data_IF_335153174152
#
_entry.id   IF_335153174152
#
_cell.length_a   1.000
_cell.length_b   1.000
_cell.length_c   1.000
_cell.angle_alpha   90.00
_cell.angle_beta   90.00
_cell.angle_gamma   90.00
#
_symmetry.space_group_name_H-M   'P 1'
#
loop_
_entity.id
_entity.type
_entity.pdbx_description
1 polymer ?
#
# COMPACT_ATOMS: atom_id res chain seq x y z
N UNK A 1 -4.06 -0.30 -13.23
CA UNK A 1 -4.07 -1.51 -12.09
C UNK A 1 -5.31 -1.94 -11.60
N UNK A 2 -5.03 -1.00 -10.29
CA UNK A 2 -6.81 -1.28 -9.23
C UNK A 2 -8.15 -1.23 -10.06
N UNK A 3 -8.19 -0.03 -11.11
CA UNK A 3 -9.78 -0.62 -11.99
C UNK A 3 -9.58 -0.88 -13.01
N UNK A 4 -8.31 -1.33 -14.09
CA UNK A 4 -8.32 -2.33 -15.21
C UNK A 4 -7.88 -3.16 -14.82
N UNK A 5 -6.94 -3.87 -14.47
CA UNK A 5 -6.43 -5.54 -14.49
C UNK A 5 -6.53 -5.83 -13.23
N UNK A 6 -7.36 -6.61 -12.32
CA UNK A 6 -7.08 -7.08 -11.13
C UNK A 6 -5.64 -7.89 -10.72
N UNK A 7 -5.63 -8.87 -11.84
CA UNK A 7 -4.45 -9.65 -11.54
C UNK A 7 -2.92 -9.00 -11.06
N UNK A 8 -3.01 -7.74 -12.15
CA UNK A 8 -1.79 -6.94 -11.96
C UNK A 8 -1.97 -6.20 -10.73
N UNK A 9 -3.23 -6.04 -10.31
CA UNK A 9 -3.03 -5.10 -8.76
C UNK A 9 -3.06 -6.50 -7.53
N UNK A 10 -3.14 -7.49 -7.65
CA UNK A 10 -3.02 -8.65 -6.68
C UNK A 10 -1.19 -9.20 -6.88
N UNK A 11 -0.77 -9.13 -8.55
CA UNK A 11 1.16 -9.47 -8.03
C UNK A 11 1.50 -8.06 -7.60
N UNK A 12 1.12 -6.44 -7.76
CA UNK A 12 1.47 -5.25 -6.92
C UNK A 12 1.22 -5.31 -5.40
N UNK A 13 0.36 -6.04 -5.10
CA UNK A 13 0.44 -6.31 -3.33
C UNK A 13 1.02 -7.41 -2.80
N UNK A 14 1.37 -8.51 -3.69
CA UNK A 14 1.69 -9.61 -2.90
C UNK A 14 3.17 -9.84 -3.36
N UNK A 15 3.63 -9.41 -4.65
CA UNK A 15 5.16 -10.05 -5.47
C UNK A 15 5.86 -8.71 -5.24
N UNK A 16 5.53 -7.16 -4.84
CA UNK A 16 5.85 -6.13 -4.72
C UNK A 16 6.35 -5.64 -3.03
N UNK A 17 7.32 -4.25 -2.80
CA UNK A 17 7.26 -3.46 -1.53
C UNK A 17 6.26 -3.36 -1.07
N UNK A 18 4.94 -3.76 -1.91
CA UNK A 18 3.82 -3.52 -0.94
C UNK A 18 3.64 -3.58 0.20
N UNK A 19 4.04 -4.86 1.03
CA UNK A 19 3.65 -5.39 2.69
C UNK A 19 4.98 -5.07 3.40
N UNK A 20 6.00 -4.67 2.24
CA UNK A 20 6.47 -4.33 3.03
C UNK A 20 6.73 -2.43 3.60
N UNK A 21 5.75 -1.90 3.19
CA UNK A 21 5.99 0.13 3.26
C UNK A 21 4.51 -0.10 4.12
N UNK A 22 3.64 -1.04 3.77
CA UNK A 22 2.37 -1.03 4.05
C UNK A 22 2.15 -2.12 5.20
N UNK A 23 1.40 -1.48 6.11
CA UNK A 23 0.86 -2.60 7.28
C UNK A 23 -0.74 -2.75 6.90
N UNK A 24 -1.07 -3.73 6.77
CA UNK A 24 -2.63 -4.51 6.68
C UNK A 24 -2.60 -5.84 6.92
N UNK A 25 -3.72 -6.00 8.13
CA UNK A 25 -4.29 -7.19 8.66
C UNK A 25 -3.44 -8.58 8.18
N UNK A 26 -3.16 -9.33 8.97
CA UNK A 26 -3.58 -10.96 7.99
C UNK A 26 -5.04 -10.90 7.62
N UNK A 27 -5.61 -11.06 8.56
CA UNK A 27 -7.22 -11.60 8.20
C UNK A 27 -7.64 -10.81 6.47
N UNK A 28 -6.95 -9.75 6.68
CA UNK A 28 -7.86 -9.18 5.13
C UNK A 28 -7.04 -9.33 4.20
N UNK A 29 -5.64 -9.49 4.46
CA UNK A 29 -4.59 -10.27 3.30
C UNK A 29 -4.92 -11.88 3.06
N UNK A 30 -5.48 -12.89 3.73
CA UNK A 30 -6.44 -13.67 3.75
C UNK A 30 -7.63 -13.87 2.68
N UNK A 31 -8.18 -12.77 3.30
CA UNK A 31 -9.56 -12.70 2.35
C UNK A 31 -8.70 -12.10 0.52
N UNK A 32 -8.52 -11.26 0.41
CA UNK A 32 -7.70 -10.33 -0.59
C UNK A 32 -7.24 -11.55 -1.65
N UNK A 33 -6.20 -12.78 -1.32
CA UNK A 33 -5.58 -13.53 -1.59
C UNK A 33 -7.02 -14.67 -2.49
N UNK A 34 -8.13 -14.78 -1.76
CA UNK A 34 -8.97 -15.90 -2.39
C UNK A 34 -10.15 -15.24 -2.98
N UNK A 35 -10.39 -14.44 -3.07
CA UNK A 35 -11.39 -13.46 -3.07
C UNK A 35 -11.40 -12.20 -3.90
N UNK A 36 -11.90 -12.07 -5.17
CA UNK A 36 -11.48 -10.99 -6.19
C UNK A 36 -11.99 -9.94 -6.01
N UNK A 37 -13.52 -9.64 -5.57
CA UNK A 37 -14.47 -8.73 -4.96
C UNK A 37 -13.56 -8.29 -3.49
N UNK A 38 -13.50 -8.67 -2.99
CA UNK A 38 -12.64 -8.64 -1.27
C UNK A 38 -11.46 -7.75 -2.06
N UNK A 39 -10.57 -8.36 -3.22
CA UNK A 39 -9.19 -7.59 -3.62
C UNK A 39 -9.81 -6.32 -4.27
N UNK A 40 -10.95 -6.07 -5.31
CA UNK A 40 -11.63 -4.53 -5.49
C UNK A 40 -11.93 -4.05 -4.42
N UNK A 41 -12.31 -4.04 -3.71
CA UNK A 41 -12.42 -2.99 -2.24
C UNK A 41 -11.47 -3.25 -1.90
N UNK A 42 -10.53 -4.02 -1.96
CA UNK A 42 -9.09 -3.31 -1.12
C UNK A 42 -8.48 -2.40 -1.79
N UNK A 43 -8.90 -2.60 -3.38
CA UNK A 43 -8.20 -1.60 -4.22
C UNK A 43 -8.66 -0.17 -4.06
N UNK A 44 -10.41 -0.06 -3.76
CA UNK A 44 -10.77 0.97 -3.62
C UNK A 44 -10.05 1.82 -2.28
N UNK A 45 -9.91 1.09 -1.19
CA UNK A 45 -9.23 1.33 -0.01
C UNK A 45 -8.23 1.81 0.38
N UNK A 46 -7.43 1.27 -0.89
CA UNK A 46 -5.60 1.69 -1.48
C UNK A 46 -6.09 2.93 -2.04
N UNK A 47 -6.61 3.19 -3.10
CA UNK A 47 -6.85 4.76 -4.08
C UNK A 47 -7.11 5.56 -2.46
N UNK A 48 -8.18 5.23 -1.65
CA UNK A 48 -8.90 6.52 -0.75
C UNK A 48 -7.44 6.98 0.14
N UNK A 49 -6.73 5.91 0.67
CA UNK A 49 -5.98 6.18 1.35
C UNK A 49 -4.70 7.39 0.61
N UNK A 50 -4.16 6.21 -0.06
CA UNK A 50 -3.03 7.03 -1.31
C UNK A 50 -2.66 7.86 -2.04
N UNK A 51 -3.67 7.85 -2.74
CA UNK A 51 -4.17 9.28 -3.75
C UNK A 51 -4.88 10.05 -3.16
N UNK A 52 -5.93 9.64 -2.15
CA UNK A 52 -6.47 11.06 -1.60
C UNK A 52 -6.97 11.38 -0.18
N UNK A 53 -5.29 10.83 0.07
CA UNK A 53 -4.83 11.03 1.32
C UNK A 53 -5.90 10.67 2.93
N UNK A 54 -7.43 10.02 2.64
CA UNK A 54 -8.33 10.35 3.20
C UNK A 54 -7.80 9.14 4.51
N UNK A 55 -8.41 8.63 5.18
CA UNK A 55 -8.13 7.71 6.80
C UNK A 55 -8.66 6.63 5.74
N UNK A 56 -7.82 5.35 6.55
CA UNK A 56 -8.79 3.99 6.28
C UNK A 56 -7.87 3.29 7.40
N UNK A 57 -8.89 2.50 8.23
CA UNK A 57 -8.75 1.47 8.79
C UNK A 57 -8.07 0.20 8.16
N UNK A 58 -7.87 0.32 7.15
CA UNK A 58 -7.78 -1.19 6.57
C UNK A 58 -5.65 -0.79 6.18
N UNK A 59 -5.51 0.05 5.98
CA UNK A 59 -4.49 0.05 5.42
C UNK A 59 -3.66 1.24 5.67
N UNK A 60 -2.86 1.07 6.72
CA UNK A 60 -1.61 2.13 7.11
C UNK A 60 -0.08 2.20 6.84
N UNK A 61 -0.27 3.21 6.35
CA UNK A 61 1.99 3.24 6.51
C UNK A 61 2.66 3.19 7.34
N UNK A 62 3.60 2.77 7.15
CA UNK A 62 4.62 2.01 8.46
C UNK A 62 5.51 3.31 8.84
N UNK A 63 5.76 3.68 9.76
CA UNK A 63 6.06 4.44 10.19
C UNK A 63 7.85 4.64 9.98
N UNK A 64 8.50 3.62 10.12
CA UNK A 64 9.74 3.15 9.61
C UNK A 64 10.37 3.36 8.20
N UNK A 65 9.51 3.82 7.16
CA UNK A 65 9.39 3.69 5.87
C UNK A 65 9.39 5.16 5.65
N UNK A 66 8.77 5.99 6.61
CA UNK A 66 8.83 7.68 6.12
C UNK A 66 10.09 8.21 7.27
N UNK A 67 10.01 7.51 8.09
CA UNK A 67 11.51 8.07 8.82
C UNK A 67 12.86 7.77 7.39
N UNK A 68 13.00 6.63 7.48
CA UNK A 68 14.07 6.10 6.51
C UNK A 68 13.77 7.20 4.74
N UNK A 69 12.71 7.60 4.31
CA UNK A 69 12.34 8.43 3.23
C UNK A 69 12.97 10.35 3.99
N UNK A 70 12.18 10.31 4.99
CA UNK A 70 13.12 11.82 5.59
C UNK A 70 14.01 11.64 5.38
N UNK A 71 14.77 10.78 6.26
CA UNK A 71 16.68 10.67 5.98
C UNK A 71 16.80 11.22 4.96
N UNK A 72 16.81 10.29 3.79
CA UNK A 72 17.12 10.10 2.64
C UNK A 72 16.98 11.71 1.94
N UNK A 73 16.11 12.30 2.16
CA UNK A 73 15.67 13.82 1.76
C UNK A 73 16.57 15.01 2.26
N UNK A 74 16.44 14.52 3.65
CA UNK A 74 17.32 15.55 4.45
C UNK A 74 18.65 15.32 3.71
N UNK A 75 19.46 14.01 3.65
CA UNK A 75 20.97 13.87 3.44
C UNK A 75 20.99 14.21 1.84
N UNK A 76 20.07 14.22 1.42
CA UNK A 76 20.38 14.71 -0.28
C UNK A 76 20.18 16.60 -0.26
N UNK A 77 19.34 16.80 0.70
CA UNK A 77 19.35 18.46 0.80
C UNK A 77 20.75 19.18 1.34
N UNK A 78 21.23 18.50 2.23
CA UNK A 78 22.63 18.38 3.21
C UNK A 78 23.62 18.47 1.77
N UNK A 79 23.64 18.24 1.00
CA UNK A 79 24.54 17.79 0.22
C UNK A 79 24.35 18.58 -1.44
N UNK A 80 23.64 19.20 -0.94
CA UNK A 80 23.65 20.59 -1.94
C UNK A 80 23.88 21.64 -1.36
#
# INVERSE_FOLDING_TARGET
MVTTNMERFRQFVFESAFLGSFAVDSNTLNKIIKDDVALMQFGFEYLKYVIFGAESDIIRLKKDVLDKTVKKIIKKRRKK
#
